data_IF_430617006211
#
_entry.id   IF_430617006211
#
_cell.length_a   1.000
_cell.length_b   1.000
_cell.length_c   1.000
_cell.angle_alpha   90.00
_cell.angle_beta   90.00
_cell.angle_gamma   90.00
#
_symmetry.space_group_name_H-M   'P 1'
#
loop_
_entity.id
_entity.type
_entity.pdbx_description
1 polymer ?
#
# COMPACT_ATOMS: atom_id res chain seq x y z
N UNK A 1 -32.65 -18.05 33.32
CA UNK A 1 -32.78 -17.94 32.06
C UNK A 1 -32.26 -16.58 31.49
N UNK A 2 -31.62 -16.63 30.33
CA UNK A 2 -30.93 -14.93 29.76
C UNK A 2 -31.93 -14.83 28.63
N UNK A 3 -32.17 -13.28 29.26
CA UNK A 3 -32.95 -12.50 28.39
C UNK A 3 -32.79 -12.35 26.71
N UNK A 4 -33.91 -12.26 25.85
CA UNK A 4 -33.79 -12.84 23.94
C UNK A 4 -32.77 -11.67 23.91
N UNK A 5 -33.08 -10.44 24.60
CA UNK A 5 -32.61 -9.43 23.91
C UNK A 5 -31.11 -9.43 24.50
N UNK A 6 -31.24 -9.89 26.13
CA UNK A 6 -29.41 -9.99 25.99
C UNK A 6 -28.80 -10.47 25.25
N UNK A 7 -29.09 -11.75 24.63
CA UNK A 7 -28.62 -12.33 23.84
C UNK A 7 -28.20 -11.59 22.44
N UNK A 8 -29.07 -10.62 22.23
CA UNK A 8 -28.89 -10.04 20.53
C UNK A 8 -27.86 -8.89 21.02
N UNK A 9 -27.49 -8.22 22.11
CA UNK A 9 -26.89 -7.13 22.41
C UNK A 9 -25.60 -7.62 22.09
N UNK A 10 -25.30 -9.15 22.75
CA UNK A 10 -23.67 -9.71 22.62
C UNK A 10 -23.26 -9.99 21.68
N UNK A 11 -24.90 -10.64 20.56
CA UNK A 11 -24.28 -10.94 18.86
C UNK A 11 -24.24 -9.58 18.05
N UNK A 12 -25.02 -8.68 18.41
CA UNK A 12 -24.54 -7.47 17.63
C UNK A 12 -23.14 -6.55 17.85
N UNK A 13 -23.00 -6.79 19.46
CA UNK A 13 -21.77 -6.29 19.58
C UNK A 13 -20.14 -7.00 19.42
N UNK A 14 -20.53 -8.71 18.83
CA UNK A 14 -19.72 -9.04 17.96
C UNK A 14 -19.11 -8.91 16.92
N UNK A 15 -20.71 -8.88 16.18
CA UNK A 15 -20.65 -8.64 14.45
C UNK A 15 -20.03 -7.00 14.46
N UNK A 16 -20.14 -6.11 15.23
CA UNK A 16 -19.42 -4.57 15.06
C UNK A 16 -18.25 -4.98 15.18
N UNK A 17 -17.39 -5.79 16.10
CA UNK A 17 -16.13 -5.84 16.26
C UNK A 17 -15.48 -6.84 14.68
N UNK A 18 -16.09 -7.75 14.12
CA UNK A 18 -16.06 -8.54 13.54
C UNK A 18 -15.73 -7.90 12.19
N UNK A 19 -16.92 -7.00 11.96
CA UNK A 19 -16.94 -5.80 11.08
C UNK A 19 -15.73 -4.54 11.10
N UNK A 20 -15.39 -4.35 12.00
CA UNK A 20 -14.39 -3.72 12.22
C UNK A 20 -12.89 -3.93 12.03
N UNK A 21 -12.65 -5.06 12.23
CA UNK A 21 -11.48 -6.01 11.67
C UNK A 21 -11.59 -6.19 10.38
N UNK A 22 -12.72 -6.28 9.69
CA UNK A 22 -12.55 -6.43 8.10
C UNK A 22 -12.44 -5.68 7.72
N UNK A 23 -12.91 -4.28 8.22
CA UNK A 23 -13.03 -3.01 7.69
C UNK A 23 -11.59 -2.33 6.97
N UNK A 24 -10.75 -2.58 8.98
CA UNK A 24 -9.11 -2.39 9.44
C UNK A 24 -8.44 -3.27 8.35
N UNK A 25 -8.65 -4.57 8.26
CA UNK A 25 -7.78 -5.19 7.09
C UNK A 25 -7.88 -4.92 5.52
N UNK A 26 -9.09 -4.56 5.67
CA UNK A 26 -9.67 -4.29 3.99
C UNK A 26 -8.74 -2.57 3.46
N UNK A 27 -8.84 -1.25 4.31
CA UNK A 27 -8.16 -0.29 3.99
C UNK A 27 -6.29 -1.13 4.22
N UNK A 28 -6.28 -1.51 5.38
CA UNK A 28 -5.08 -2.00 5.13
C UNK A 28 -4.20 -2.47 3.91
N UNK A 29 -4.54 -3.79 3.13
CA UNK A 29 -4.54 -4.16 2.59
C UNK A 29 -4.18 -2.75 1.15
N UNK A 30 -6.26 -2.34 1.35
CA UNK A 30 -5.97 -1.92 -0.32
C UNK A 30 -4.52 -0.34 -0.34
N UNK A 31 -3.67 0.05 1.40
CA UNK A 31 -2.66 0.95 1.27
C UNK A 31 -1.61 -0.29 0.68
N UNK A 32 -1.53 -1.32 1.16
CA UNK A 32 -0.03 -1.69 0.48
C UNK A 32 -0.22 -2.34 -0.98
N UNK A 33 -1.66 -2.43 -1.45
CA UNK A 33 -1.90 -2.65 -2.90
C UNK A 33 -1.44 -0.96 -3.86
N UNK A 34 -1.95 -0.35 -3.39
CA UNK A 34 -1.89 0.61 -4.04
C UNK A 34 -0.10 1.20 -3.72
N UNK A 35 0.55 0.98 -2.61
CA UNK A 35 2.16 1.25 -2.41
C UNK A 35 2.53 0.28 -3.40
N UNK A 36 2.26 -0.87 -3.88
CA UNK A 36 3.00 -1.46 -5.01
C UNK A 36 2.74 -1.08 -6.12
N UNK A 37 1.51 -1.09 -6.10
CA UNK A 37 0.90 -0.25 -8.22
C UNK A 37 1.74 0.84 -8.40
N UNK A 38 1.66 2.41 -6.90
CA UNK A 38 2.57 3.48 -7.30
C UNK A 38 4.40 2.99 -7.03
N UNK A 39 4.79 1.89 -7.46
CA UNK A 39 6.24 1.61 -7.51
C UNK A 39 7.19 2.16 -8.84
N UNK A 40 6.46 1.63 -10.19
CA UNK A 40 7.03 1.57 -10.50
C UNK A 40 6.82 2.98 -11.56
N UNK A 41 7.45 3.69 -12.66
CA UNK A 41 6.79 4.98 -13.38
C UNK A 41 6.00 4.62 -14.55
N UNK A 42 5.22 5.11 -14.52
CA UNK A 42 4.01 4.80 -15.92
C UNK A 42 4.80 4.64 -17.12
N UNK A 43 6.11 5.42 -17.09
CA UNK A 43 7.22 5.22 -18.25
C UNK A 43 8.58 3.82 -17.94
N UNK A 44 8.62 3.13 -16.95
CA UNK A 44 9.80 1.90 -16.37
C UNK A 44 9.85 1.62 -17.35
N UNK A 45 9.10 1.19 -18.13
CA UNK A 45 9.01 0.29 -19.86
C UNK A 45 9.43 1.09 -20.81
N UNK A 46 9.65 2.37 -20.35
CA UNK A 46 10.56 3.50 -21.68
C UNK A 46 11.79 3.69 -21.00
N UNK A 47 12.45 3.15 -19.93
CA UNK A 47 14.10 3.61 -19.50
C UNK A 47 14.64 3.44 -20.76
N UNK A 48 15.11 4.63 -21.62
CA UNK A 48 16.30 4.16 -21.96
C UNK A 48 17.76 3.33 -22.38
N UNK A 49 17.53 2.70 -20.32
CA UNK A 49 18.53 1.83 -20.46
C UNK A 49 18.06 0.56 -20.81
N UNK A 50 16.70 0.19 -20.56
CA UNK A 50 16.61 -0.94 -21.34
C UNK A 50 16.08 -1.48 -23.11
N UNK A 51 16.40 0.19 -23.62
CA UNK A 51 16.49 0.71 -24.74
C UNK A 51 17.92 0.75 -25.28
N UNK A 52 18.92 0.18 -24.43
CA UNK A 52 20.20 0.56 -24.67
C UNK A 52 20.64 -0.60 -26.29
N UNK A 53 20.85 0.10 -27.13
CA UNK A 53 20.79 -0.44 -27.99
C UNK A 53 22.39 -0.91 -28.49
N UNK A 54 22.97 -1.86 -28.69
CA UNK A 54 23.92 -2.80 -28.59
C UNK A 54 25.20 -1.59 -28.96
N UNK A 55 26.11 -2.10 -28.27
CA UNK A 55 27.45 -1.44 -28.25
C UNK A 55 28.18 -1.18 -30.31
N UNK A 56 27.81 0.00 -30.12
CA UNK A 56 28.07 0.53 -31.71
C UNK A 56 27.55 1.02 -32.52
N UNK A 57 26.08 1.89 -32.38
CA UNK A 57 25.80 3.18 -33.25
C UNK A 57 25.78 4.30 -32.46
N UNK A 58 26.30 5.30 -33.01
CA UNK A 58 26.48 6.71 -32.17
C UNK A 58 24.92 7.11 -31.79
N UNK A 59 24.90 8.18 -30.16
CA UNK A 59 23.55 8.68 -30.75
C UNK A 59 23.17 9.82 -31.68
N UNK A 60 22.16 9.55 -32.14
CA UNK A 60 21.40 10.62 -32.81
C UNK A 60 21.17 11.65 -31.75
N UNK A 61 21.46 12.77 -32.07
CA UNK A 61 20.74 14.00 -31.30
C UNK A 61 19.94 13.97 -32.41
N UNK A 62 18.47 15.06 -31.93
CA UNK A 62 17.34 15.93 -31.92
C UNK A 62 16.63 14.98 -32.11
N UNK A 63 15.35 15.74 -31.18
CA UNK A 63 14.21 15.89 -31.56
C UNK A 63 13.07 14.73 -30.89
N UNK A 64 13.33 13.81 -29.58
CA UNK A 64 12.35 13.70 -28.95
C UNK A 64 12.37 13.85 -27.41
N UNK A 65 12.68 15.14 -27.18
CA UNK A 65 12.20 15.79 -25.71
C UNK A 65 10.62 16.10 -26.08
N UNK A 66 9.84 15.08 -25.84
CA UNK A 66 8.38 15.38 -25.12
C UNK A 66 8.89 15.60 -23.80
N UNK A 67 7.98 16.56 -23.25
CA UNK A 67 8.39 16.85 -21.60
C UNK A 67 7.59 15.40 -21.00
N UNK A 68 8.09 14.42 -20.58
CA UNK A 68 8.01 13.33 -20.12
C UNK A 68 7.96 13.91 -18.26
N UNK A 69 6.66 14.56 -18.25
CA UNK A 69 6.35 14.91 -17.12
C UNK A 69 6.61 14.43 -15.50
N UNK A 70 8.13 14.86 -15.36
CA UNK A 70 8.68 14.23 -14.44
C UNK A 70 7.40 14.36 -12.78
N UNK A 71 6.46 13.33 -12.89
CA UNK A 71 5.80 13.58 -11.68
C UNK A 71 6.05 12.38 -10.69
N UNK A 72 7.44 12.25 -10.81
CA UNK A 72 8.29 11.05 -9.94
C UNK A 72 8.68 11.70 -8.59
N UNK A 73 8.23 12.95 -8.40
CA UNK A 73 8.19 14.02 -7.21
C UNK A 73 6.26 13.61 -6.46
N UNK A 74 5.26 13.97 -7.10
CA UNK A 74 3.82 13.45 -6.99
C UNK A 74 4.06 12.11 -6.44
N UNK A 75 4.60 11.11 -7.49
CA UNK A 75 4.14 9.67 -6.74
C UNK A 75 5.04 9.25 -5.52
N UNK A 76 6.32 10.01 -5.15
CA UNK A 76 7.24 9.96 -4.37
C UNK A 76 6.30 10.35 -2.88
N UNK A 77 5.36 12.08 -3.36
CA UNK A 77 4.61 12.26 -2.05
C UNK A 77 3.14 11.81 -1.89
N UNK A 78 2.74 10.51 -2.79
CA UNK A 78 1.91 9.47 -2.74
C UNK A 78 2.20 8.68 -2.16
N UNK A 79 3.26 7.97 -2.36
CA UNK A 79 3.80 6.83 -1.80
C UNK A 79 4.08 6.95 -0.22
N UNK A 80 4.14 7.72 0.26
CA UNK A 80 4.95 8.82 1.67
C UNK A 80 3.46 8.78 2.24
N UNK A 81 2.57 9.68 1.47
CA UNK A 81 1.09 9.69 2.30
C UNK A 81 0.46 7.95 2.58
N UNK A 82 0.45 7.18 1.71
CA UNK A 82 -0.37 6.14 1.66
C UNK A 82 0.33 4.86 2.82
N UNK A 83 2.25 5.17 2.71
CA UNK A 83 2.89 4.30 4.14
C UNK A 83 2.52 5.25 5.58
N UNK A 84 2.17 6.76 5.13
CA UNK A 84 1.52 7.22 6.43
C UNK A 84 0.32 6.99 7.09
N UNK A 85 -0.45 6.49 5.96
CA UNK A 85 -2.12 6.23 6.54
C UNK A 85 -2.05 4.96 6.78
N UNK A 86 -0.77 3.85 6.19
CA UNK A 86 -0.70 2.32 6.90
C UNK A 86 -0.14 2.67 8.25
N UNK A 87 0.63 3.05 8.42
CA UNK A 87 1.65 3.09 9.36
C UNK A 87 0.21 3.70 11.01
N UNK A 88 -0.98 4.75 10.57
CA UNK A 88 -1.92 4.90 11.70
C UNK A 88 -2.93 3.71 11.54
N UNK A 89 -3.03 3.06 10.44
CA UNK A 89 -4.04 2.13 10.23
C UNK A 89 -3.61 0.74 11.24
N UNK A 90 -2.37 0.73 11.44
CA UNK A 90 -1.64 -0.04 11.77
C UNK A 90 -1.02 0.04 13.74
N UNK A 91 -1.70 1.23 14.06
CA UNK A 91 -1.89 1.68 15.32
C UNK A 91 -3.04 1.36 15.87
N UNK A 92 -3.98 1.75 15.02
CA UNK A 92 -5.42 1.21 15.26
C UNK A 92 -5.77 -0.09 15.03
N UNK A 93 -4.81 -1.17 14.41
CA UNK A 93 -4.92 -2.84 14.69
C UNK A 93 -4.32 -2.67 15.93
N UNK A 94 -2.48 -2.36 16.25
CA UNK A 94 -2.35 -2.43 17.41
C UNK A 94 -3.37 -2.34 18.80
N UNK A 95 -4.10 -1.38 18.33
CA UNK A 95 -4.97 -1.00 19.57
C UNK A 95 -5.97 -1.79 20.12
N UNK A 96 -6.45 -2.00 18.78
CA UNK A 96 -8.39 -2.51 18.86
C UNK A 96 -7.98 -4.33 18.41
N UNK A 97 -7.19 -4.78 17.80
CA UNK A 97 -6.94 -6.03 17.66
C UNK A 97 -5.53 -7.01 19.08
N UNK A 98 -5.80 -8.42 18.37
CA UNK A 98 -5.04 -9.44 19.21
C UNK A 98 -3.32 -8.98 18.81
N UNK A 99 -2.24 -8.59 20.23
CA UNK A 99 -0.72 -8.89 19.74
C UNK A 99 -0.78 -10.04 18.66
N UNK A 100 -0.79 -10.89 18.30
CA UNK A 100 -0.39 -11.47 17.52
C UNK A 100 -0.55 -11.49 15.95
N UNK A 101 -2.45 -10.86 15.78
CA UNK A 101 -2.67 -9.64 14.35
C UNK A 101 -1.56 -9.29 14.37
N UNK A 102 -1.21 -8.28 15.32
CA UNK A 102 -0.81 -7.18 14.98
C UNK A 102 1.10 -7.27 14.70
N UNK A 103 1.34 -8.34 15.02
CA UNK A 103 2.51 -8.62 14.79
C UNK A 103 2.68 -9.12 13.76
N UNK A 104 1.91 -10.05 12.92
CA UNK A 104 1.73 -10.48 12.13
C UNK A 104 1.41 -8.96 10.43
N UNK A 105 0.58 -7.73 11.04
CA UNK A 105 0.51 -6.64 10.28
C UNK A 105 1.59 -6.09 10.01
N UNK A 106 2.43 -6.18 11.15
CA UNK A 106 4.20 -5.32 11.43
C UNK A 106 4.79 -5.87 10.34
N UNK A 107 4.83 -7.48 10.69
CA UNK A 107 5.79 -8.03 9.57
C UNK A 107 5.48 -7.84 7.97
N UNK A 108 4.57 -7.92 7.53
CA UNK A 108 3.61 -7.42 6.37
C UNK A 108 3.96 -6.12 5.66
N UNK A 109 4.24 -5.74 6.53
CA UNK A 109 4.13 -3.77 6.34
C UNK A 109 5.62 -3.69 6.21
N UNK A 110 6.61 -4.19 6.81
CA UNK A 110 7.68 -3.86 7.13
C UNK A 110 8.97 -5.06 5.80
N UNK A 111 8.48 -6.22 5.44
CA UNK A 111 8.87 -7.06 4.04
C UNK A 111 8.05 -5.87 3.08
N UNK A 112 7.25 -5.43 2.96
CA UNK A 112 6.63 -4.89 1.56
C UNK A 112 7.42 -3.38 1.73
N UNK A 113 7.77 -2.90 2.72
CA UNK A 113 8.47 -2.05 2.62
C UNK A 113 10.21 -1.84 2.09
N UNK A 114 10.40 -3.38 2.43
CA UNK A 114 11.62 -3.54 2.39
C UNK A 114 12.03 -4.44 0.51
N UNK A 115 11.14 -4.62 0.28
CA UNK A 115 11.03 -5.17 -1.10
C UNK A 115 10.28 -4.26 -2.29
N UNK A 116 9.49 -3.59 -1.78
CA UNK A 116 9.33 -2.79 -2.61
C UNK A 116 9.64 -0.94 -2.36
N UNK A 117 11.20 -1.10 -1.78
CA UNK A 117 11.67 0.12 -1.41
C UNK A 117 12.00 0.87 -3.14
#
# INVERSE_FOLDING_TARGET
MVSPQTAYDVINMKIKSVLLRVFLYGIYFFCLLMYVLFQGSEYDWMDPSMLASPPGLAPSPDNLSLPIQDESNNRAVFRGLIVTIAVVVQMAICFSLSRKEAIITVTLLGVTLLLFK
#
